data_IF_532667548805
#
_entry.id   IF_532667548805
#
_cell.length_a   1.000
_cell.length_b   1.000
_cell.length_c   1.000
_cell.angle_alpha   90.00
_cell.angle_beta   90.00
_cell.angle_gamma   90.00
#
_symmetry.space_group_name_H-M   'P 1'
#
loop_
_entity.id
_entity.type
_entity.pdbx_description
1 polymer ?
#
# COMPACT_ATOMS: atom_id res chain seq x y z
N UNK A 1 -26.22 15.29 14.35
CA UNK A 1 -27.15 15.84 13.55
C UNK A 1 -28.63 16.34 14.43
N UNK A 2 -28.67 16.10 15.56
CA UNK A 2 -29.76 16.35 16.43
C UNK A 2 -29.67 17.74 16.96
N UNK A 3 -28.70 18.62 16.82
CA UNK A 3 -28.72 19.77 17.47
C UNK A 3 -29.11 21.21 16.01
N UNK A 4 -29.15 21.18 15.42
CA UNK A 4 -29.09 22.00 14.01
C UNK A 4 -29.79 22.29 13.30
N UNK A 5 -30.79 21.10 13.08
CA UNK A 5 -31.94 21.05 12.02
C UNK A 5 -30.93 20.77 10.59
N UNK A 6 -31.48 20.14 9.56
CA UNK A 6 -30.59 19.56 8.63
C UNK A 6 -30.58 20.31 7.58
N UNK A 7 -30.68 21.59 7.18
CA UNK A 7 -30.29 22.84 6.54
C UNK A 7 -29.19 23.25 7.30
N UNK A 8 -28.83 24.01 8.80
CA UNK A 8 -28.01 24.06 8.98
C UNK A 8 -26.57 23.45 9.20
N UNK A 9 -26.76 21.98 9.50
CA UNK A 9 -25.84 21.02 9.07
C UNK A 9 -25.61 20.76 7.56
N UNK A 10 -25.56 21.07 6.59
CA UNK A 10 -25.69 21.42 4.85
C UNK A 10 -24.54 22.26 5.19
N UNK A 11 -25.18 23.07 5.27
CA UNK A 11 -24.38 24.72 5.44
C UNK A 11 -23.03 24.59 5.90
N UNK A 12 -23.34 24.24 7.51
CA UNK A 12 -21.81 23.92 8.10
C UNK A 12 -20.94 23.07 7.12
N UNK A 13 -21.44 21.61 6.28
CA UNK A 13 -20.56 20.41 5.64
C UNK A 13 -20.15 21.22 4.93
N UNK A 14 -20.82 21.97 4.03
CA UNK A 14 -20.34 23.11 2.80
C UNK A 14 -19.10 23.83 2.90
N UNK A 15 -19.23 24.58 4.01
CA UNK A 15 -18.37 25.40 4.39
C UNK A 15 -16.83 24.79 4.88
N UNK A 16 -16.95 23.71 5.97
CA UNK A 16 -16.03 22.88 5.83
C UNK A 16 -15.36 22.29 4.58
N UNK A 17 -16.19 22.22 3.73
CA UNK A 17 -15.69 20.93 2.65
C UNK A 17 -14.91 22.71 1.89
N UNK A 18 -15.66 23.80 1.36
CA UNK A 18 -14.98 24.54 1.02
C UNK A 18 -13.74 24.91 1.64
N UNK A 19 -13.66 25.33 3.14
CA UNK A 19 -11.97 25.37 3.58
C UNK A 19 -10.72 24.31 3.12
N UNK A 20 -11.35 22.98 3.51
CA UNK A 20 -10.86 21.95 3.30
C UNK A 20 -10.05 22.43 1.78
N UNK A 21 -10.59 22.57 0.67
CA UNK A 21 -10.21 22.91 -0.53
C UNK A 21 -9.54 23.85 -0.93
N UNK A 22 -9.82 25.25 0.17
CA UNK A 22 -9.33 26.11 -0.25
C UNK A 22 -7.41 25.96 0.18
N UNK A 23 -7.54 25.22 1.57
CA UNK A 23 -6.33 25.32 2.15
C UNK A 23 -5.52 24.40 1.31
N UNK A 24 -5.94 23.21 1.10
CA UNK A 24 -5.37 22.26 0.31
C UNK A 24 -4.68 22.78 -1.07
N UNK A 25 -5.44 24.08 -1.66
CA UNK A 25 -4.64 24.30 -2.65
C UNK A 25 -3.62 25.47 -2.27
N UNK A 26 -3.92 25.80 -0.87
CA UNK A 26 -2.74 26.85 -0.67
C UNK A 26 -1.63 26.34 0.01
N UNK A 27 -1.55 25.23 0.22
CA UNK A 27 -0.88 24.30 0.77
C UNK A 27 0.12 23.67 -0.43
N UNK A 28 0.29 23.82 -1.59
CA UNK A 28 0.77 23.50 -2.53
C UNK A 28 0.94 21.69 -2.77
N UNK A 29 1.13 21.01 -1.85
CA UNK A 29 0.87 19.53 -1.63
C UNK A 29 0.31 18.72 -3.13
N UNK A 30 1.53 18.94 -4.34
CA UNK A 30 1.70 17.85 -5.36
C UNK A 30 2.26 16.51 -4.98
N UNK A 31 1.80 15.65 -6.14
CA UNK A 31 2.42 14.00 -6.36
C UNK A 31 2.55 14.39 -7.34
N UNK A 32 4.39 13.83 -7.53
CA UNK A 32 4.91 13.58 -8.82
C UNK A 32 4.56 11.50 -8.43
N UNK A 33 5.18 11.26 -9.63
CA UNK A 33 5.54 9.80 -9.90
C UNK A 33 7.08 9.49 -9.55
N UNK A 34 8.13 10.46 -9.03
CA UNK A 34 8.91 10.21 -8.52
C UNK A 34 8.71 10.34 -6.63
N UNK A 35 7.95 10.56 -6.11
CA UNK A 35 7.40 10.51 -4.72
C UNK A 35 7.24 9.11 -4.29
N UNK A 36 6.52 8.36 -5.21
CA UNK A 36 6.58 6.66 -5.12
C UNK A 36 7.94 6.03 -5.14
N UNK A 37 8.61 6.65 -3.91
CA UNK A 37 10.16 5.59 -3.36
C UNK A 37 9.83 3.97 -3.70
N UNK A 38 10.86 3.26 -4.28
CA UNK A 38 10.87 2.00 -3.86
C UNK A 38 11.74 1.51 -2.76
N UNK A 39 11.82 0.64 -2.24
CA UNK A 39 12.59 0.32 -1.03
C UNK A 39 13.92 -0.46 -1.45
N UNK A 40 14.65 -0.11 -1.44
CA UNK A 40 16.28 -0.62 -1.94
C UNK A 40 16.45 -2.14 -2.17
N UNK A 41 15.71 -2.67 -0.41
CA UNK A 41 15.68 -4.15 -0.52
C UNK A 41 14.47 -4.77 -0.72
N UNK A 42 14.18 -4.51 -2.08
CA UNK A 42 12.84 -5.15 -2.96
C UNK A 42 13.00 -5.80 -3.62
N UNK A 43 14.55 -6.30 -4.57
CA UNK A 43 15.42 -6.98 -5.38
C UNK A 43 15.16 -8.04 -4.40
N UNK A 44 16.21 -7.99 -3.02
CA UNK A 44 16.47 -9.25 -1.86
C UNK A 44 15.31 -10.16 -2.11
N UNK A 45 14.42 -8.87 -1.21
CA UNK A 45 12.93 -10.11 -0.90
C UNK A 45 12.66 -10.60 -1.80
N UNK A 46 12.20 -10.19 -3.23
CA UNK A 46 11.93 -11.05 -4.32
C UNK A 46 12.51 -11.99 -4.60
N UNK A 47 13.74 -11.92 -4.68
CA UNK A 47 14.88 -13.09 -5.33
C UNK A 47 14.94 -14.11 -4.11
N UNK A 48 14.85 -13.69 -2.85
CA UNK A 48 14.49 -15.02 -1.85
C UNK A 48 13.54 -15.47 -2.06
N UNK A 49 12.34 -15.39 -2.50
CA UNK A 49 10.83 -16.00 -2.61
C UNK A 49 10.79 -16.24 -4.08
N UNK A 50 11.51 -15.76 -5.00
CA UNK A 50 11.78 -16.60 -6.45
C UNK A 50 12.25 -18.19 -6.03
N UNK A 51 13.41 -17.65 -5.58
CA UNK A 51 14.09 -18.95 -4.85
C UNK A 51 13.55 -20.19 -4.02
N UNK A 52 12.68 -19.59 -2.94
CA UNK A 52 11.56 -20.81 -2.34
C UNK A 52 10.41 -21.08 -3.61
N UNK A 53 9.58 -20.41 -4.30
CA UNK A 53 8.88 -21.03 -5.10
C UNK A 53 9.50 -21.83 -6.45
N UNK A 54 10.76 -22.00 -6.83
CA UNK A 54 11.98 -22.80 -7.49
C UNK A 54 11.49 -23.67 -7.12
N UNK A 55 12.04 -24.20 -5.43
CA UNK A 55 12.37 -25.17 -4.46
C UNK A 55 11.10 -25.91 -4.80
N UNK A 56 9.94 -25.31 -4.36
CA UNK A 56 8.63 -25.68 -4.27
C UNK A 56 8.25 -26.64 -5.95
N UNK A 57 8.67 -25.59 -6.64
CA UNK A 57 8.11 -26.53 -8.32
C UNK A 57 9.49 -27.52 -8.19
N UNK A 58 10.24 -27.77 -7.67
CA UNK A 58 11.27 -28.80 -7.68
C UNK A 58 10.63 -30.02 -7.28
N UNK A 59 10.29 -29.96 -6.34
CA UNK A 59 9.40 -30.85 -5.08
C UNK A 59 8.49 -31.19 -6.28
N UNK A 60 7.36 -30.50 -6.64
CA UNK A 60 6.47 -30.63 -7.51
C UNK A 60 6.52 -32.00 -8.63
N UNK A 61 7.44 -30.99 -8.92
CA UNK A 61 8.13 -32.11 -10.09
C UNK A 61 9.24 -33.19 -10.08
N UNK A 62 9.38 -33.68 -8.88
CA UNK A 62 9.73 -35.00 -8.49
C UNK A 62 8.53 -35.59 -7.87
N UNK A 63 7.28 -35.21 -7.63
CA UNK A 63 6.14 -35.71 -7.39
C UNK A 63 5.92 -36.20 -6.04
N UNK A 64 6.56 -35.30 -5.40
CA UNK A 64 7.14 -35.09 -3.78
C UNK A 64 5.95 -34.34 -3.24
N UNK A 65 5.27 -33.92 -3.91
CA UNK A 65 4.02 -33.06 -3.60
C UNK A 65 3.21 -33.16 -4.42
N UNK A 66 1.66 -32.61 -4.18
CA UNK A 66 0.34 -32.47 -4.73
C UNK A 66 0.40 -31.56 -5.39
N UNK A 67 -0.35 -31.07 -6.43
CA UNK A 67 -0.64 -29.56 -6.90
C UNK A 67 -1.03 -28.66 -6.04
N UNK A 68 -2.16 -29.37 -5.08
CA UNK A 68 -2.69 -28.17 -4.30
C UNK A 68 -2.01 -27.68 -3.19
N UNK A 69 -1.28 -28.66 -2.87
CA UNK A 69 0.33 -27.82 -1.98
C UNK A 69 1.18 -27.52 -2.54
N UNK A 70 1.26 -27.64 -3.75
CA UNK A 70 2.41 -26.49 -4.25
C UNK A 70 1.83 -25.24 -4.33
N UNK A 71 -0.03 -25.17 -4.55
CA UNK A 71 -0.50 -24.04 -5.03
C UNK A 71 -0.72 -23.19 -3.53
N UNK A 72 -0.86 -24.11 -2.50
CA UNK A 72 -0.68 -23.27 -1.27
C UNK A 72 0.38 -22.95 -0.44
N UNK A 73 1.30 -23.43 -1.08
CA UNK A 73 3.15 -23.16 -0.36
C UNK A 73 3.31 -21.89 -1.71
N UNK A 74 3.18 -22.15 -2.44
CA UNK A 74 3.31 -20.80 -3.25
C UNK A 74 2.59 -19.39 -2.52
N UNK A 75 1.26 -19.42 -2.33
CA UNK A 75 0.59 -17.90 -2.13
C UNK A 75 1.12 -18.18 -0.50
N UNK A 76 1.39 -19.13 0.11
CA UNK A 76 2.00 -18.67 1.73
C UNK A 76 3.63 -18.00 1.40
N UNK A 77 3.90 -18.16 0.27
CA UNK A 77 5.70 -17.71 0.11
C UNK A 77 5.06 -16.21 -0.35
N UNK A 78 4.34 -16.27 -1.63
CA UNK A 78 3.92 -14.66 -1.73
C UNK A 78 3.23 -13.76 -0.54
N UNK A 79 2.10 -14.12 -0.15
CA UNK A 79 1.53 -13.34 1.14
C UNK A 79 2.54 -12.71 1.82
N UNK A 80 3.95 -14.38 2.69
CA UNK A 80 4.90 -13.53 3.45
C UNK A 80 6.06 -12.74 3.11
N UNK A 81 5.98 -12.68 2.16
CA UNK A 81 7.16 -11.80 0.96
C UNK A 81 5.93 -10.27 0.97
N UNK A 82 4.61 -10.35 0.29
CA UNK A 82 3.89 -8.53 0.55
C UNK A 82 4.31 -8.17 1.73
N UNK A 83 3.93 -9.15 3.00
CA UNK A 83 4.15 -8.41 4.06
C UNK A 83 5.57 -8.40 4.61
N UNK A 84 6.82 -8.66 4.29
CA UNK A 84 8.37 -8.11 4.67
C UNK A 84 7.90 -6.42 3.82
N UNK A 85 7.82 -6.82 2.46
CA UNK A 85 7.66 -5.44 1.75
C UNK A 85 6.56 -4.45 1.82
N UNK A 86 5.93 -4.52 2.63
CA UNK A 86 4.89 -3.65 2.81
C UNK A 86 5.41 -2.99 3.89
N UNK A 87 6.52 -3.43 5.05
CA UNK A 87 7.08 -3.48 6.26
C UNK A 87 8.14 -2.68 5.41
N UNK A 88 9.02 -3.23 4.82
CA UNK A 88 10.30 -2.54 4.21
C UNK A 88 9.82 -0.83 3.59
N UNK A 89 8.59 -1.22 2.92
CA UNK A 89 8.25 0.60 2.09
C UNK A 89 7.78 1.32 3.78
N UNK A 90 6.73 0.99 4.54
CA UNK A 90 6.52 1.73 5.72
C UNK A 90 7.70 2.14 6.42
N UNK A 91 9.13 1.48 6.43
CA UNK A 91 10.11 1.85 7.45
C UNK A 91 11.32 3.02 6.70
N UNK A 92 10.84 2.45 4.85
CA UNK A 92 11.82 3.36 3.96
C UNK A 92 11.36 4.68 3.58
N UNK A 93 9.71 5.03 3.66
CA UNK A 93 9.22 6.30 3.06
C UNK A 93 9.33 7.08 4.26
N UNK A 94 9.88 8.66 3.91
CA UNK A 94 10.16 9.24 4.73
C UNK A 94 8.47 9.96 5.19
N UNK A 95 8.89 10.38 6.41
CA UNK A 95 7.42 11.30 6.99
C UNK A 95 7.10 12.48 5.92
N UNK A 96 7.91 13.62 5.50
CA UNK A 96 7.50 14.39 4.60
C UNK A 96 6.99 14.14 3.17
N UNK A 97 7.15 12.60 2.81
CA UNK A 97 6.58 12.04 1.93
C UNK A 97 5.00 12.27 1.46
N UNK A 98 4.78 13.35 0.33
CA UNK A 98 3.56 13.46 0.30
C UNK A 98 2.31 12.49 0.18
N UNK A 99 2.93 11.23 0.07
CA UNK A 99 2.04 10.29 -0.90
C UNK A 99 2.03 9.85 0.51
N UNK A 100 2.73 9.58 1.69
CA UNK A 100 2.70 9.13 2.97
C UNK A 100 1.96 9.78 3.93
N UNK A 101 1.66 11.41 3.61
CA UNK A 101 1.17 12.22 4.47
C UNK A 101 -0.63 11.56 4.05
N UNK A 102 -1.01 11.58 2.77
CA UNK A 102 -2.06 11.55 2.47
C UNK A 102 -2.82 10.12 2.82
N UNK A 103 -2.12 8.65 3.02
CA UNK A 103 -2.52 8.34 3.31
C UNK A 103 -2.31 7.86 5.26
N UNK A 104 -1.89 8.46 6.04
CA UNK A 104 -1.64 8.73 7.08
C UNK A 104 -2.78 9.66 7.19
N UNK A 105 -2.78 10.13 7.17
CA UNK A 105 -4.04 11.46 7.43
C UNK A 105 -5.38 10.39 6.79
N UNK A 106 -5.46 9.60 6.39
CA UNK A 106 -6.57 8.41 5.68
C UNK A 106 -7.59 9.40 4.98
N UNK A 107 -6.79 10.96 4.49
CA UNK A 107 -7.94 11.18 3.24
C UNK A 107 -7.80 10.65 1.97
N UNK A 108 -6.63 10.09 1.18
CA UNK A 108 -6.70 9.38 0.43
C UNK A 108 -5.70 8.51 0.28
N UNK A 109 -6.22 7.05 -0.24
CA UNK A 109 -5.10 5.99 -0.33
C UNK A 109 -5.00 5.11 0.76
N UNK A 110 -4.74 3.75 0.52
CA UNK A 110 -4.32 3.00 1.54
C UNK A 110 -2.83 2.72 1.74
N UNK A 111 -2.47 2.18 2.31
CA UNK A 111 -0.88 1.54 2.21
C UNK A 111 -1.29 0.12 1.49
N UNK A 112 -2.18 -0.66 1.42
CA UNK A 112 -2.62 -1.89 -0.03
C UNK A 112 -1.90 -1.29 -1.14
N UNK A 113 -3.11 0.06 -2.11
CA UNK A 113 -2.50 0.36 -2.67
C UNK A 113 -0.82 1.31 -3.10
N UNK A 114 -0.75 1.41 -2.26
CA UNK A 114 0.73 1.66 -2.10
C UNK A 114 2.09 0.42 -2.56
N UNK A 115 1.23 -0.48 -2.09
CA UNK A 115 2.30 -1.67 -1.95
C UNK A 115 2.03 -2.52 -3.42
N UNK A 116 0.79 -2.27 -3.98
CA UNK A 116 0.60 -2.86 -5.65
C UNK A 116 1.55 -2.12 -6.70
N UNK A 117 1.63 -1.03 -6.15
CA UNK A 117 2.43 0.14 -7.04
C UNK A 117 3.69 -0.56 -6.77
N UNK A 118 4.29 -0.69 -5.81
CA UNK A 118 5.63 -1.20 -5.41
C UNK A 118 6.05 -2.32 -5.99
N UNK A 119 5.24 -3.15 -6.41
CA UNK A 119 5.32 -4.60 -7.20
C UNK A 119 5.26 -4.54 -8.47
N UNK A 120 4.68 -3.34 -9.16
CA UNK A 120 5.32 -3.07 -10.38
C UNK A 120 6.53 -2.52 -10.85
#
# INVERSE_FOLDING_TARGET
MTRNGTRACAKMLDAIKAQGYKYSTLSAISVAVCDAVIPPQKSEIIADADKKVSQVSKLFNRGLISDNERYNQTISIWQATTDKVSKALAANLPKDNEIFMMADSGARGSMNQKIGRAHV
#
